data_IF_442506801850
#
_entry.id   IF_442506801850
#
_cell.length_a   1.000
_cell.length_b   1.000
_cell.length_c   1.000
_cell.angle_alpha   90.00
_cell.angle_beta   90.00
_cell.angle_gamma   90.00
#
_symmetry.space_group_name_H-M   'P 1'
#
loop_
_entity.id
_entity.type
_entity.pdbx_description
1 polymer ?
#
# COMPACT_ATOMS: atom_id res chain seq x y z
N UNK A 1 -0.68 -25.08 9.14
CA UNK A 1 -0.64 -24.78 10.62
C UNK A 1 0.19 -23.45 11.17
N UNK A 2 -0.01 -22.24 11.09
CA UNK A 2 0.69 -21.64 11.62
C UNK A 2 0.54 -20.96 13.15
N UNK A 3 1.58 -21.51 13.69
CA UNK A 3 2.11 -21.43 14.86
C UNK A 3 2.77 -20.00 15.08
N UNK A 4 1.85 -19.09 15.86
CA UNK A 4 1.84 -17.91 16.26
C UNK A 4 2.03 -17.62 17.99
N UNK A 5 2.76 -17.93 18.83
CA UNK A 5 2.62 -17.65 19.62
C UNK A 5 2.68 -15.76 20.18
N UNK A 6 1.37 -15.70 21.50
CA UNK A 6 0.91 -14.43 21.90
C UNK A 6 2.29 -14.45 22.46
N UNK A 7 3.06 -12.49 22.16
CA UNK A 7 3.60 -12.15 22.82
C UNK A 7 3.64 -10.96 22.89
N UNK A 8 2.93 -9.83 23.86
CA UNK A 8 3.18 -8.29 23.60
C UNK A 8 1.88 -7.31 22.68
N UNK A 9 0.56 -7.21 23.52
CA UNK A 9 -0.45 -6.35 23.15
C UNK A 9 -0.27 -4.89 22.81
N UNK A 10 0.38 -4.01 21.65
CA UNK A 10 1.03 -2.82 21.53
C UNK A 10 2.05 -2.60 20.11
N UNK A 11 2.33 -3.23 19.63
CA UNK A 11 3.32 -2.60 18.54
C UNK A 11 3.08 -2.93 17.03
N UNK A 12 3.11 -1.76 16.65
CA UNK A 12 2.45 -1.50 15.39
C UNK A 12 2.12 -0.10 14.97
N UNK A 13 2.72 0.75 14.63
CA UNK A 13 2.70 2.23 14.05
C UNK A 13 3.40 2.63 12.52
N UNK A 14 4.12 1.38 12.38
CA UNK A 14 4.27 1.49 10.71
C UNK A 14 3.26 0.81 10.12
N UNK A 15 3.08 -0.33 10.58
CA UNK A 15 1.66 -1.04 10.74
C UNK A 15 0.23 -0.41 10.30
N UNK A 16 0.65 1.16 9.92
CA UNK A 16 -0.65 1.87 10.23
C UNK A 16 -1.23 2.69 8.84
N UNK A 17 -0.18 3.01 7.79
CA UNK A 17 -0.01 3.43 6.87
C UNK A 17 -1.50 2.51 6.05
N UNK A 18 -1.15 1.60 5.51
CA UNK A 18 -1.85 0.86 5.09
C UNK A 18 -2.80 0.53 6.03
N UNK A 19 -2.80 0.10 6.78
CA UNK A 19 -4.29 -0.15 7.83
C UNK A 19 -5.30 0.93 8.40
N UNK A 20 -4.52 2.24 7.71
CA UNK A 20 -5.40 3.41 8.00
C UNK A 20 -6.27 3.91 6.45
N UNK A 21 -5.86 3.50 5.63
CA UNK A 21 -5.73 3.71 3.96
C UNK A 21 -6.94 2.61 4.06
N UNK A 22 -6.80 0.98 4.80
CA UNK A 22 -7.76 0.08 4.64
C UNK A 22 -9.04 0.25 5.40
N UNK A 23 -8.90 1.15 6.24
CA UNK A 23 -9.97 1.36 7.02
C UNK A 23 -11.25 2.57 6.08
N UNK A 24 -10.48 3.68 5.85
CA UNK A 24 -11.07 4.62 4.71
C UNK A 24 -11.46 3.49 3.29
N UNK A 25 -10.81 3.19 3.23
CA UNK A 25 -11.35 2.54 1.71
C UNK A 25 -12.34 1.89 1.84
N UNK A 26 -12.45 0.53 3.12
CA UNK A 26 -13.60 0.14 3.14
C UNK A 26 -14.50 0.65 3.54
N UNK A 27 -14.54 1.85 4.17
CA UNK A 27 -15.87 2.82 4.70
C UNK A 27 -16.43 3.67 3.30
N UNK A 28 -15.23 3.62 2.21
CA UNK A 28 -15.56 4.40 1.11
C UNK A 28 -16.30 3.36 -0.05
N UNK A 29 -16.48 2.25 0.34
CA UNK A 29 -16.55 0.63 -0.43
C UNK A 29 -17.55 0.65 -0.25
N UNK A 30 -18.26 0.38 1.29
CA UNK A 30 -19.29 0.09 1.26
C UNK A 30 -20.82 0.19 0.75
N UNK A 31 -21.07 1.62 0.49
CA UNK A 31 -22.00 1.73 -0.43
C UNK A 31 -22.04 0.59 -1.95
N UNK A 32 -20.82 0.24 -2.06
CA UNK A 32 -20.75 -0.51 -3.40
C UNK A 32 -20.55 -1.82 -3.26
N UNK A 33 -20.24 -2.76 -2.36
CA UNK A 33 -20.09 -3.58 -1.67
C UNK A 33 -21.13 -4.60 -1.24
N UNK A 34 -21.07 -5.87 -1.41
CA UNK A 34 -22.28 -6.89 -1.15
C UNK A 34 -22.20 -6.58 0.78
N UNK A 35 -22.32 -5.67 1.76
CA UNK A 35 -22.36 -5.63 2.76
C UNK A 35 -22.25 -6.69 4.14
N UNK A 36 -23.03 -7.70 3.77
CA UNK A 36 -22.87 -8.83 4.09
C UNK A 36 -22.30 -9.91 4.43
N UNK A 37 -21.76 -9.81 2.72
CA UNK A 37 -20.70 -10.90 2.35
C UNK A 37 -19.57 -10.34 2.05
N UNK A 38 -18.50 -9.05 1.99
CA UNK A 38 -17.52 -8.76 2.04
C UNK A 38 -17.29 -8.61 3.49
N UNK A 39 -15.53 -9.33 4.06
CA UNK A 39 -14.78 -9.27 5.13
C UNK A 39 -14.95 -7.93 5.99
N UNK A 40 -15.11 -7.95 7.05
CA UNK A 40 -15.07 -6.63 7.86
C UNK A 40 -13.69 -5.79 7.68
N UNK A 41 -13.84 -5.06 7.83
CA UNK A 41 -12.35 -4.20 8.29
C UNK A 41 -11.26 -5.13 9.55
N UNK A 42 -12.16 -5.35 10.44
CA UNK A 42 -11.27 -6.08 11.58
C UNK A 42 -10.30 -7.58 10.97
N UNK A 43 -11.40 -8.21 9.96
CA UNK A 43 -10.64 -9.27 9.52
C UNK A 43 -9.93 -8.82 8.55
N UNK A 44 -9.59 -7.97 7.81
CA UNK A 44 -8.72 -7.23 7.08
C UNK A 44 -7.44 -6.90 7.78
N UNK A 45 -7.80 -6.37 8.32
CA UNK A 45 -6.83 -5.53 9.43
C UNK A 45 -5.82 -7.10 9.96
N UNK A 46 -6.02 -8.27 10.22
CA UNK A 46 -5.82 -9.71 11.00
C UNK A 46 -4.62 -9.61 10.14
N UNK A 47 -5.22 -9.79 8.72
CA UNK A 47 -4.06 -9.91 7.80
C UNK A 47 -3.20 -8.75 7.38
N UNK A 48 -3.20 -7.47 7.17
CA UNK A 48 -2.26 -6.99 7.10
C UNK A 48 -1.10 -6.26 7.91
N UNK A 49 -1.30 -6.69 8.75
CA UNK A 49 -0.33 -6.46 9.85
C UNK A 49 0.78 -7.48 10.08
N UNK A 50 0.79 -8.39 11.19
CA UNK A 50 1.78 -9.19 11.77
C UNK A 50 1.46 -10.30 11.29
N UNK A 51 0.60 -11.05 10.71
CA UNK A 51 -0.30 -11.80 10.23
C UNK A 51 0.22 -11.97 8.27
N UNK A 52 0.65 -11.11 7.75
CA UNK A 52 0.37 -10.80 6.24
C UNK A 52 1.71 -9.81 6.07
N UNK A 53 1.10 -8.66 5.17
CA UNK A 53 2.35 -8.11 4.59
C UNK A 53 3.41 -7.57 5.06
N UNK A 54 3.14 -6.73 6.20
CA UNK A 54 3.94 -5.94 6.92
C UNK A 54 4.68 -6.71 7.94
N UNK A 55 3.95 -7.80 8.47
CA UNK A 55 4.48 -8.76 9.17
C UNK A 55 5.69 -9.67 8.79
N UNK A 56 5.66 -9.68 7.41
CA UNK A 56 6.62 -10.41 6.61
C UNK A 56 7.66 -9.26 6.17
N UNK A 57 7.68 -8.36 5.81
CA UNK A 57 8.43 -7.07 6.28
C UNK A 57 9.30 -6.73 7.07
N UNK A 58 8.32 -6.90 8.44
CA UNK A 58 9.19 -7.08 9.48
C UNK A 58 10.22 -7.99 10.00
N UNK A 59 9.59 -9.31 9.54
CA UNK A 59 10.63 -11.08 9.72
C UNK A 59 11.63 -11.15 8.43
N UNK A 60 11.62 -10.81 7.35
CA UNK A 60 12.53 -10.26 6.12
C UNK A 60 12.05 -9.03 5.45
N UNK A 61 13.01 -8.12 6.47
CA UNK A 61 13.13 -6.76 5.64
C UNK A 61 14.09 -6.77 4.65
N UNK A 62 13.63 -6.55 3.45
CA UNK A 62 14.39 -6.31 2.36
C UNK A 62 14.37 -7.06 1.26
N UNK A 63 13.85 -8.56 1.05
CA UNK A 63 13.25 -9.36 0.31
C UNK A 63 12.82 -9.03 -0.73
N UNK A 64 11.18 -8.90 -0.21
CA UNK A 64 10.21 -8.46 -0.59
C UNK A 64 9.69 -7.02 -0.73
N UNK A 65 10.13 -6.55 -0.20
CA UNK A 65 10.28 -4.63 -0.69
C UNK A 65 10.25 -4.68 -1.74
N UNK A 66 10.99 -5.21 -2.54
CA UNK A 66 11.46 -4.89 -4.17
C UNK A 66 11.19 -5.85 -4.78
N UNK A 67 10.46 -6.56 -4.74
CA UNK A 67 9.77 -7.35 -6.24
C UNK A 67 8.13 -6.48 -6.21
N UNK A 68 7.54 -5.53 -5.65
CA UNK A 68 6.40 -4.45 -5.79
C UNK A 68 6.82 -3.30 -6.39
N UNK A 69 7.77 -3.20 -7.13
CA UNK A 69 7.87 -2.06 -7.93
C UNK A 69 7.86 -2.30 -9.32
N UNK A 70 6.60 -0.81 -9.57
CA UNK A 70 6.20 -0.98 -11.31
C UNK A 70 6.91 0.53 -11.79
N UNK A 71 7.38 0.08 -13.42
CA UNK A 71 7.86 0.87 -13.85
C UNK A 71 6.58 1.34 -14.86
N UNK A 72 6.49 2.75 -14.54
CA UNK A 72 5.15 3.16 -15.74
C UNK A 72 5.25 3.52 -16.96
N UNK A 73 6.39 3.64 -16.86
CA UNK A 73 6.76 3.76 -18.57
C UNK A 73 7.31 2.22 -19.57
N UNK A 74 7.12 1.46 -18.41
CA UNK A 74 7.89 0.17 -19.54
C UNK A 74 6.15 -0.63 -19.54
N UNK A 75 5.79 -0.83 -20.10
CA UNK A 75 4.51 -2.25 -20.60
C UNK A 75 4.52 -3.03 -20.58
N UNK A 76 6.04 -3.59 -20.53
CA UNK A 76 6.33 -4.78 -19.85
C UNK A 76 6.77 -5.50 -18.91
N UNK A 77 6.62 -4.53 -17.69
CA UNK A 77 6.78 -4.41 -16.13
C UNK A 77 5.69 -5.18 -15.98
N UNK A 78 5.08 -6.06 -15.61
CA UNK A 78 4.07 -6.59 -15.52
C UNK A 78 4.16 -7.45 -13.96
N UNK A 79 4.93 -7.78 -13.51
CA UNK A 79 4.99 -8.42 -11.87
C UNK A 79 3.80 -7.60 -11.21
N UNK A 80 4.17 -6.96 -10.57
CA UNK A 80 2.56 -6.27 -9.59
C UNK A 80 1.39 -6.26 -10.07
N UNK A 81 1.25 -6.07 -11.41
CA UNK A 81 -0.01 -6.10 -12.43
C UNK A 81 -0.42 -7.22 -11.98
N UNK A 82 0.52 -8.78 -12.28
CA UNK A 82 0.04 -9.63 -12.03
C UNK A 82 -0.52 -10.38 -11.10
N UNK A 83 0.69 -10.15 -9.82
CA UNK A 83 0.00 -9.89 -8.50
C UNK A 83 -1.22 -9.35 -8.56
N UNK A 84 -1.30 -8.12 -8.71
CA UNK A 84 -2.58 -7.61 -8.34
C UNK A 84 -4.07 -7.95 -8.74
N UNK A 85 -3.91 -8.67 -9.90
CA UNK A 85 -4.98 -9.25 -10.49
C UNK A 85 -5.39 -10.77 -10.12
N UNK A 86 -4.11 -11.82 -10.01
CA UNK A 86 -4.07 -12.82 -8.92
C UNK A 86 -4.82 -12.91 -7.58
N UNK A 87 -4.58 -11.56 -6.92
CA UNK A 87 -5.28 -11.16 -5.72
C UNK A 87 -6.90 -11.03 -5.57
N UNK A 88 -7.05 -10.00 -6.97
CA UNK A 88 -8.61 -9.75 -7.81
C UNK A 88 -9.30 -11.15 -7.77
N UNK A 89 -8.73 -11.94 -8.41
CA UNK A 89 -9.13 -12.92 -9.15
C UNK A 89 -9.70 -13.81 -7.51
N UNK A 90 -8.38 -14.31 -7.28
CA UNK A 90 -8.95 -15.10 -5.20
C UNK A 90 -9.77 -14.89 -4.78
N UNK A 91 -9.66 -13.10 -4.20
CA UNK A 91 -10.63 -12.59 -3.54
C UNK A 91 -12.38 -13.00 -4.34
N UNK A 92 -12.56 -12.68 -5.34
CA UNK A 92 -13.73 -12.82 -6.36
C UNK A 92 -13.58 -14.75 -5.66
N UNK A 93 -13.21 -15.14 -6.21
CA UNK A 93 -13.14 -16.70 -5.73
C UNK A 93 -14.01 -17.41 -4.58
N UNK A 94 -13.31 -16.33 -3.34
CA UNK A 94 -13.42 -17.04 -1.98
C UNK A 94 -14.45 -16.10 -1.78
N UNK A 95 -15.33 -14.84 -1.91
CA UNK A 95 -16.19 -14.74 -1.71
C UNK A 95 -17.40 -15.29 -2.46
N UNK A 96 -16.92 -15.70 -3.77
CA UNK A 96 -18.21 -16.78 -4.21
C UNK A 96 -18.45 -18.22 -3.55
N UNK A 97 -17.14 -18.84 -2.91
CA UNK A 97 -17.24 -19.79 -1.83
C UNK A 97 -17.65 -19.51 -0.51
N UNK A 98 -18.49 -18.34 -0.38
CA UNK A 98 -18.43 -17.91 1.18
C UNK A 98 -17.31 -18.03 2.17
N UNK A 99 -15.89 -17.91 1.67
CA UNK A 99 -14.61 -18.35 2.39
C UNK A 99 -13.95 -16.92 2.74
N UNK A 100 -14.87 -16.40 3.84
CA UNK A 100 -14.40 -15.03 4.70
C UNK A 100 -13.36 -14.69 5.23
N UNK A 101 -12.33 -16.06 5.34
CA UNK A 101 -11.21 -15.95 6.11
C UNK A 101 -10.05 -15.92 4.77
N UNK A 102 -9.99 -16.96 3.59
CA UNK A 102 -9.47 -16.69 2.83
C UNK A 102 -9.70 -15.00 1.70
N UNK A 103 -11.34 -14.59 1.86
CA UNK A 103 -11.41 -13.57 1.44
C UNK A 103 -10.84 -12.00 2.10
N UNK A 104 -10.98 -12.27 3.43
CA UNK A 104 -9.71 -10.92 4.45
C UNK A 104 -8.38 -11.26 4.11
N UNK A 105 -8.01 -12.37 4.01
CA UNK A 105 -6.45 -12.72 3.73
C UNK A 105 -6.15 -11.77 2.02
N UNK A 106 -6.82 -12.21 1.44
CA UNK A 106 -6.79 -11.77 -0.24
C UNK A 106 -7.64 -10.65 -0.44
N UNK A 107 -7.97 -9.56 0.62
CA UNK A 107 -8.20 -8.01 0.72
C UNK A 107 -7.49 -7.63 1.27
N UNK A 108 -6.45 -7.87 2.21
CA UNK A 108 -5.24 -7.08 2.88
C UNK A 108 -4.15 -7.28 1.64
N UNK A 109 -3.84 -8.22 1.21
CA UNK A 109 -2.62 -8.41 0.34
C UNK A 109 -2.82 -7.79 -1.15
N UNK A 110 -3.94 -8.08 -1.37
CA UNK A 110 -4.51 -6.75 -2.83
C UNK A 110 -4.37 -5.23 -1.87
N UNK A 111 -4.86 -4.87 -0.85
CA UNK A 111 -4.72 -3.75 -0.83
C UNK A 111 -3.21 -3.03 -0.40
N UNK A 112 -2.27 -3.96 0.10
CA UNK A 112 -1.12 -3.70 0.01
C UNK A 112 -0.19 -3.16 -0.92
N UNK A 113 -0.64 -4.34 -2.20
CA UNK A 113 0.29 -4.52 -3.63
C UNK A 113 -0.17 -3.35 -4.07
N UNK A 114 -1.72 -2.83 -4.04
CA UNK A 114 -2.29 -1.75 -4.87
C UNK A 114 -1.47 -0.23 -4.09
N UNK A 115 -1.69 -0.45 -2.81
CA UNK A 115 -0.97 1.11 -2.16
C UNK A 115 0.20 1.17 -2.40
N UNK A 116 1.23 -0.18 -2.70
CA UNK A 116 3.07 -0.10 -2.74
C UNK A 116 3.03 0.51 -4.29
N UNK A 117 2.28 -0.32 -5.13
CA UNK A 117 2.88 0.36 -6.76
C UNK A 117 2.02 1.90 -6.87
N UNK A 118 1.59 2.33 -5.89
CA UNK A 118 1.18 4.16 -5.81
C UNK A 118 2.11 4.65 -5.23
N UNK A 119 2.81 4.45 -4.35
CA UNK A 119 3.61 4.93 -3.62
C UNK A 119 4.87 4.89 -4.31
N UNK A 120 5.29 6.68 -4.77
CA UNK A 120 6.30 6.86 -5.84
C UNK A 120 7.61 6.30 -5.66
N UNK A 121 8.24 6.05 -5.00
CA UNK A 121 9.82 5.25 -4.07
C UNK A 121 9.30 4.26 -5.38
N UNK A 122 7.98 3.92 -5.25
CA UNK A 122 8.44 2.02 -5.91
C UNK A 122 8.28 2.30 -7.66
N UNK A 123 8.50 3.60 -8.17
CA UNK A 123 8.04 3.64 -9.77
C UNK A 123 9.86 3.46 -9.72
N UNK A 124 10.66 3.08 -9.01
CA UNK A 124 12.06 3.24 -9.40
C UNK A 124 12.58 2.22 -8.75
N UNK A 125 13.20 1.38 -9.85
CA UNK A 125 14.31 0.22 -9.58
C UNK A 125 15.58 0.64 -8.40
N UNK A 126 15.58 0.12 -7.32
CA UNK A 126 16.56 0.33 -6.57
C UNK A 126 17.56 -1.23 -6.99
N UNK A 127 19.10 -0.74 -7.03
CA UNK A 127 19.71 -1.63 -7.82
C UNK A 127 20.04 -2.48 -6.63
N UNK A 128 20.85 -3.92 -6.67
CA UNK A 128 21.25 -4.94 -5.87
C UNK A 128 21.95 -4.10 -4.44
N UNK A 129 22.72 -3.53 -4.80
CA UNK A 129 23.70 -2.74 -4.09
C UNK A 129 23.35 -1.92 -2.76
N UNK A 130 22.18 -1.10 -3.49
CA UNK A 130 21.07 -0.77 -2.35
C UNK A 130 20.23 -1.51 -1.90
N UNK A 131 19.67 -2.71 -2.36
CA UNK A 131 18.78 -3.39 -1.50
C UNK A 131 19.80 -4.19 -0.73
N UNK A 132 20.95 -4.80 -0.95
CA UNK A 132 21.92 -5.35 -0.11
C UNK A 132 22.38 -4.64 1.16
N UNK A 133 22.18 -2.86 0.91
CA UNK A 133 23.00 -2.06 1.98
C UNK A 133 21.61 -1.89 3.19
N UNK A 134 20.48 -2.12 2.51
CA UNK A 134 19.50 -1.62 3.25
C UNK A 134 18.86 -2.99 4.41
N UNK A 135 19.41 -4.07 3.47
CA UNK A 135 19.15 -5.30 4.39
C UNK A 135 20.36 -5.60 6.10
N UNK A 136 21.27 -5.05 5.57
CA UNK A 136 21.92 -5.23 6.30
C UNK A 136 22.56 -3.91 7.37
N UNK A 137 21.92 -2.36 7.12
CA UNK A 137 22.23 -1.54 7.74
C UNK A 137 21.12 -1.11 9.07
N UNK A 138 22.33 -1.83 10.17
CA UNK A 138 21.40 -1.66 11.54
C UNK A 138 20.91 -0.39 11.94
N UNK A 139 20.79 0.75 11.62
CA UNK A 139 20.52 2.13 11.76
C UNK A 139 19.04 2.42 11.10
N UNK A 140 19.05 2.46 9.79
CA UNK A 140 18.07 2.12 8.92
C UNK A 140 16.79 1.07 9.72
N UNK A 141 17.27 0.25 10.11
CA UNK A 141 16.22 -1.08 10.47
C UNK A 141 15.89 -0.84 11.89
N UNK A 142 16.77 0.24 12.53
CA UNK A 142 16.46 0.58 13.73
C UNK A 142 14.92 1.74 13.97
N UNK A 143 15.63 2.77 12.75
CA UNK A 143 14.52 3.63 12.64
C UNK A 143 13.15 3.10 12.25
N UNK A 144 13.38 2.08 11.18
CA UNK A 144 12.04 1.48 10.65
C UNK A 144 11.36 0.51 11.79
N UNK A 145 12.25 -0.07 12.64
CA UNK A 145 11.98 -0.55 14.12
C UNK A 145 10.78 0.10 15.00
N UNK A 146 11.83 1.29 15.23
CA UNK A 146 11.08 2.35 16.23
C UNK A 146 10.08 3.09 15.79
N UNK A 147 10.08 3.19 14.65
CA UNK A 147 8.69 4.01 13.57
C UNK A 147 7.71 2.71 13.94
N UNK A 148 7.84 1.43 13.64
CA UNK A 148 6.98 0.54 13.41
C UNK A 148 6.34 -0.32 14.74
N UNK A 149 7.23 0.14 15.77
CA UNK A 149 6.83 -0.05 17.09
C UNK A 149 6.24 1.02 17.65
N UNK A 150 6.19 2.20 17.11
CA UNK A 150 5.48 3.63 17.28
C UNK A 150 6.09 4.19 18.79
N UNK A 151 7.45 3.97 18.77
CA UNK A 151 7.83 4.42 19.98
C UNK A 151 8.98 5.57 18.66
N UNK A 152 8.84 7.00 18.78
CA UNK A 152 9.15 7.97 18.09
C UNK A 152 10.83 8.48 18.90
N UNK A 153 12.06 7.69 17.97
CA UNK A 153 13.17 7.94 18.07
C UNK A 153 14.16 9.11 18.44
N UNK A 154 14.48 10.11 19.26
CA UNK A 154 14.77 10.83 19.33
C UNK A 154 16.06 11.24 18.88
N UNK A 155 17.05 10.11 17.77
CA UNK A 155 17.61 10.44 17.14
C UNK A 155 17.53 10.68 15.39
N UNK A 156 16.48 10.37 15.26
CA UNK A 156 15.51 11.24 13.75
C UNK A 156 16.41 12.40 13.10
N UNK A 157 17.38 13.56 14.00
CA UNK A 157 17.80 14.27 13.48
C UNK A 157 19.24 13.95 13.17
N UNK A 158 19.79 12.78 13.07
CA UNK A 158 21.13 12.79 13.16
C UNK A 158 21.51 11.88 11.20
N UNK A 159 20.09 11.61 10.82
CA UNK A 159 20.72 11.19 9.17
C UNK A 159 20.77 12.16 7.93
N UNK A 160 20.22 13.26 9.01
CA UNK A 160 20.55 14.69 7.95
C UNK A 160 22.09 14.76 7.36
N UNK A 161 23.12 14.25 7.62
CA UNK A 161 24.53 14.47 7.51
C UNK A 161 24.92 12.91 6.33
N UNK A 162 24.37 12.22 6.11
CA UNK A 162 24.75 11.26 5.08
C UNK A 162 23.72 10.73 3.76
N UNK A 163 24.18 11.88 3.14
CA UNK A 163 24.01 11.51 1.59
C UNK A 163 25.41 10.32 0.91
N UNK A 164 24.27 9.32 0.37
CA UNK A 164 24.92 8.37 -0.33
C UNK A 164 24.15 7.72 -0.65
N UNK A 165 23.45 7.48 -2.28
CA UNK A 165 23.69 7.36 -3.00
C UNK A 165 22.63 7.78 -3.78
N UNK A 166 22.86 9.14 -5.08
CA UNK A 166 22.32 9.58 -6.28
C UNK A 166 21.01 10.14 -5.98
N UNK A 167 20.04 10.12 -7.13
CA UNK A 167 18.55 10.91 -7.09
C UNK A 167 18.06 9.33 -7.05
N UNK A 168 17.53 8.68 -5.76
CA UNK A 168 16.91 7.13 -5.77
C UNK A 168 17.40 6.78 -4.70
N UNK A 169 18.51 7.12 -3.53
CA UNK A 169 18.83 6.25 -2.93
C UNK A 169 17.30 5.68 -1.70
N UNK A 170 18.20 5.05 -0.37
CA UNK A 170 17.50 3.90 0.39
C UNK A 170 16.75 5.24 1.07
N UNK A 171 17.11 5.84 1.72
CA UNK A 171 17.22 6.65 2.83
C UNK A 171 16.26 7.54 2.66
N UNK A 172 15.68 8.12 1.83
CA UNK A 172 14.86 9.18 1.04
C UNK A 172 13.76 7.62 1.15
N UNK A 173 13.95 6.77 0.52
CA UNK A 173 12.56 5.94 0.24
C UNK A 173 11.75 5.59 1.70
N UNK A 174 12.42 5.36 2.93
CA UNK A 174 11.85 5.12 3.85
C UNK A 174 11.32 6.40 4.76
N UNK A 175 11.84 7.49 4.41
CA UNK A 175 11.75 8.78 4.69
C UNK A 175 10.23 9.44 3.84
N UNK A 176 10.33 9.06 3.15
CA UNK A 176 9.04 9.58 1.94
C UNK A 176 7.60 8.75 2.61
N UNK A 177 8.20 7.23 2.78
CA UNK A 177 6.74 6.52 3.09
C UNK A 177 6.39 6.75 3.91
N UNK A 178 7.31 7.30 5.43
CA UNK A 178 7.00 7.93 6.60
C UNK A 178 5.98 9.61 6.84
N UNK A 179 6.43 10.04 5.51
CA UNK A 179 6.01 11.46 5.29
C UNK A 179 4.57 10.88 4.87
N UNK A 180 4.43 10.46 3.82
CA UNK A 180 3.14 9.87 3.66
C UNK A 180 1.92 9.43 4.72
N UNK A 181 2.38 8.71 5.53
CA UNK A 181 2.28 8.10 6.99
C UNK A 181 1.75 8.79 7.47
N UNK A 182 2.27 10.15 7.46
CA UNK A 182 2.16 11.01 8.79
C UNK A 182 1.24 12.23 7.96
N UNK A 183 0.94 12.47 6.90
CA UNK A 183 0.01 12.55 6.18
C UNK A 183 -1.74 12.63 5.83
N UNK A 184 -1.47 10.94 6.40
CA UNK A 184 -3.08 10.10 6.33
C UNK A 184 -3.63 10.77 7.75
N UNK A 185 -4.94 11.03 7.57
CA UNK A 185 -6.26 11.87 8.44
C UNK A 185 -7.10 10.43 8.49
N UNK A 186 -7.78 10.59 9.82
CA UNK A 186 -8.41 9.19 10.39
C UNK A 186 -9.36 9.11 10.01
N UNK A 187 -10.17 9.67 9.09
CA UNK A 187 -11.68 10.17 8.25
C UNK A 187 -11.71 10.20 7.26
N UNK A 188 -10.31 10.30 6.40
CA UNK A 188 -10.02 10.28 5.42
C UNK A 188 -10.73 11.62 4.39
N UNK A 189 -10.12 12.08 3.87
CA UNK A 189 -10.33 13.63 2.87
C UNK A 189 -11.66 13.82 1.59
N UNK A 190 -11.73 14.53 1.50
CA UNK A 190 -12.64 15.20 0.63
C UNK A 190 -11.77 14.55 -0.86
N UNK A 191 -12.42 13.78 -2.14
CA UNK A 191 -11.96 13.27 -3.25
C UNK A 191 -11.11 11.77 -2.85
N UNK A 192 -11.53 11.07 -1.86
CA UNK A 192 -11.03 9.70 -1.24
C UNK A 192 -12.70 9.36 -1.82
N UNK A 193 -14.13 9.61 -2.00
CA UNK A 193 -14.72 8.85 -2.16
C UNK A 193 -14.66 8.03 -3.17
N UNK A 194 -15.70 7.07 -3.71
CA UNK A 194 -15.73 6.71 -4.53
C UNK A 194 -17.32 6.41 -5.55
N UNK A 195 -17.11 6.68 -6.52
CA UNK A 195 -18.77 7.39 -7.19
C UNK A 195 -19.28 6.37 -7.91
N UNK A 196 -20.30 6.65 -8.72
CA UNK A 196 -21.41 5.32 -9.41
C UNK A 196 -20.64 5.49 -11.07
N UNK A 197 -19.90 6.51 -11.06
CA UNK A 197 -18.91 6.77 -12.67
C UNK A 197 -17.88 5.85 -12.61
N UNK A 198 -17.32 6.04 -11.52
CA UNK A 198 -15.97 4.98 -11.08
C UNK A 198 -16.38 3.28 -11.32
N UNK A 199 -17.07 3.04 -10.62
CA UNK A 199 -18.08 1.62 -11.01
C UNK A 199 -18.43 1.34 -12.37
N UNK A 200 -19.12 2.15 -12.83
CA UNK A 200 -19.28 2.06 -14.26
C UNK A 200 -17.89 2.04 -15.55
N UNK A 201 -17.07 2.91 -15.22
CA UNK A 201 -15.68 2.83 -15.59
C UNK A 201 -15.03 1.38 -15.28
N UNK A 202 -14.72 0.85 -13.92
CA UNK A 202 -14.68 -0.20 -13.54
C UNK A 202 -15.24 -1.33 -14.39
N UNK A 203 -16.74 -1.39 -14.39
CA UNK A 203 -17.21 -2.96 -15.44
C UNK A 203 -16.72 -2.47 -16.67
N UNK A 204 -16.54 -1.35 -17.19
CA UNK A 204 -15.83 -0.94 -18.67
C UNK A 204 -14.94 -1.04 -18.97
N UNK A 205 -13.74 -1.02 -18.19
CA UNK A 205 -12.30 -1.62 -18.68
C UNK A 205 -11.61 -2.33 -17.68
N UNK A 206 -12.28 -2.65 -16.79
CA UNK A 206 -11.62 -3.43 -15.62
C UNK A 206 -10.76 -2.93 -14.63
N UNK A 207 -9.71 -3.34 -13.54
CA UNK A 207 -9.20 -2.84 -12.45
C UNK A 207 -8.25 -2.03 -13.04
N UNK A 208 -7.43 -3.24 -13.55
CA UNK A 208 -5.84 -3.42 -14.56
C UNK A 208 -6.05 -2.02 -15.33
N UNK A 209 -6.49 -1.41 -15.90
CA UNK A 209 -6.94 -0.02 -17.28
C UNK A 209 -7.20 1.13 -15.78
N UNK A 210 -7.40 0.76 -14.71
CA UNK A 210 -7.99 1.87 -14.23
C UNK A 210 -7.02 2.35 -13.35
N UNK A 211 -6.36 1.01 -13.11
CA UNK A 211 -5.26 1.35 -11.92
C UNK A 211 -3.98 1.83 -12.78
N UNK A 212 -3.79 1.26 -13.76
CA UNK A 212 -2.73 2.14 -14.55
C UNK A 212 -2.53 3.02 -15.02
N UNK A 213 -3.84 4.02 -15.38
CA UNK A 213 -4.08 5.35 -15.24
C UNK A 213 -3.85 6.22 -13.89
N UNK A 214 -4.56 5.54 -12.90
CA UNK A 214 -3.78 6.31 -11.52
C UNK A 214 -2.43 6.22 -11.20
N UNK A 215 -1.42 5.15 -11.70
CA UNK A 215 -0.11 4.90 -11.46
C UNK A 215 0.52 6.04 -12.19
N UNK A 216 0.26 6.26 -13.65
CA UNK A 216 0.96 6.87 -14.20
C UNK A 216 0.41 8.08 -14.23
N UNK A 217 -0.85 8.90 -13.85
CA UNK A 217 -1.64 10.06 -12.89
C UNK A 217 -0.41 10.39 -11.81
N UNK A 218 -0.17 9.45 -11.03
CA UNK A 218 0.79 9.44 -9.63
C UNK A 218 2.29 10.17 -10.12
N UNK A 219 2.79 8.82 -10.77
CA UNK A 219 4.12 8.82 -11.75
C UNK A 219 4.85 10.21 -12.14
N UNK A 220 3.48 11.06 -12.79
CA UNK A 220 3.73 12.47 -13.38
C UNK A 220 3.03 13.46 -12.57
N UNK A 221 3.14 13.27 -11.19
CA UNK A 221 3.42 14.62 -10.05
C UNK A 221 4.48 14.64 -9.70
N UNK A 222 5.66 13.78 -10.33
CA UNK A 222 6.87 13.67 -10.10
C UNK A 222 7.20 13.96 -8.17
N UNK A 223 6.30 13.40 -7.39
CA UNK A 223 6.64 13.65 -6.12
C UNK A 223 7.62 12.99 -5.58
N UNK A 224 8.24 11.48 -5.88
CA UNK A 224 9.44 11.20 -5.58
C UNK A 224 10.58 12.68 -5.95
N UNK A 225 10.90 12.48 -7.33
CA UNK A 225 11.97 13.76 -7.60
C UNK A 225 12.10 14.81 -6.75
N UNK A 226 10.78 15.51 -6.81
CA UNK A 226 10.52 16.70 -5.99
C UNK A 226 10.93 16.67 -4.32
N UNK A 227 10.90 15.26 -3.60
CA UNK A 227 11.48 15.30 -2.51
C UNK A 227 12.97 15.06 -2.41
N UNK A 228 13.34 13.94 -3.78
CA UNK A 228 14.93 14.16 -3.46
C UNK A 228 15.70 15.33 -3.43
N UNK A 229 14.99 16.45 -4.35
CA UNK A 229 15.86 17.73 -4.46
C UNK A 229 15.62 18.45 -3.21
N UNK A 230 14.11 18.40 -2.76
CA UNK A 230 14.12 19.50 -1.22
C UNK A 230 13.55 18.82 -0.15
N UNK A 231 13.76 17.71 0.14
CA UNK A 231 13.19 17.01 1.15
C UNK A 231 11.28 16.76 1.64
N UNK A 232 11.53 16.94 2.45
CA UNK A 232 10.17 16.36 2.86
C UNK A 232 9.08 17.97 3.47
N UNK A 233 8.41 18.76 1.83
CA UNK A 233 8.61 20.62 2.35
C UNK A 233 6.51 20.24 2.89
N UNK A 234 6.36 21.67 2.93
CA UNK A 234 4.91 21.73 3.54
C UNK A 234 4.03 21.13 1.97
N UNK A 235 4.42 22.05 1.29
CA UNK A 235 3.88 21.69 -0.57
C UNK A 235 3.69 20.26 -0.72
N UNK A 236 5.03 19.17 -0.64
CA UNK A 236 4.78 18.13 -0.82
C UNK A 236 3.84 17.23 0.40
N UNK A 237 3.74 17.72 1.78
CA UNK A 237 3.00 17.30 2.20
C UNK A 237 1.79 17.50 2.25
N UNK A 238 0.90 18.15 1.86
CA UNK A 238 0.06 18.88 1.10
C UNK A 238 -0.42 18.61 -0.05
N UNK A 239 0.44 18.44 -1.30
CA UNK A 239 0.05 16.99 -2.03
C UNK A 239 -0.06 15.71 -2.25
N UNK A 240 0.59 15.43 -0.70
CA UNK A 240 0.53 13.23 -0.51
C UNK A 240 -0.64 13.79 0.22
N UNK A 241 -1.54 14.66 1.15
CA UNK A 241 -2.36 14.79 1.90
C UNK A 241 -3.60 14.64 0.98
N UNK A 242 -3.77 15.52 0.32
CA UNK A 242 -4.85 16.44 -0.66
C UNK A 242 -5.07 15.18 -1.92
N UNK A 243 -4.12 14.71 -2.64
CA UNK A 243 -4.11 13.84 -3.82
C UNK A 243 -3.62 12.38 -3.59
N UNK A 244 -2.58 12.23 -3.30
CA UNK A 244 -1.69 11.01 -3.56
C UNK A 244 -2.71 10.03 -2.59
N UNK A 245 -2.59 10.10 -1.06
CA UNK A 245 -3.41 9.77 -0.09
C UNK A 245 -5.10 9.16 -0.73
N UNK A 246 -6.02 10.42 -1.30
CA UNK A 246 -7.43 10.07 -1.94
C UNK A 246 -7.25 9.06 -2.93
N UNK A 247 -5.90 9.00 -3.72
CA UNK A 247 -5.76 8.31 -4.64
C UNK A 247 -5.52 6.71 -4.08
N UNK A 248 -4.89 6.29 -3.19
CA UNK A 248 -4.19 5.16 -2.72
C UNK A 248 -5.63 4.64 -1.83
N UNK A 249 -6.31 5.46 -1.36
CA UNK A 249 -7.90 5.00 -0.80
C UNK A 249 -9.20 4.30 -1.80
N UNK A 250 -8.81 5.13 -3.34
CA UNK A 250 -9.58 5.10 -3.97
C UNK A 250 -9.26 4.01 -4.77
N UNK A 251 -7.95 3.54 -4.98
CA UNK A 251 -7.94 2.78 -5.50
C UNK A 251 -7.85 0.88 -5.15
N UNK A 252 -7.75 0.89 -3.59
CA UNK A 252 -8.35 0.17 -2.75
C UNK A 252 -9.93 -0.69 -2.82
N UNK A 253 -10.00 0.67 -2.77
CA UNK A 253 -11.56 0.38 -2.53
C UNK A 253 -12.12 -0.22 -4.05
N UNK A 254 -11.57 0.64 -5.23
CA UNK A 254 -12.17 -0.34 -6.17
C UNK A 254 -11.74 -1.52 -6.93
N UNK A 255 -10.60 -1.77 -5.90
CA UNK A 255 -9.89 -3.26 -6.46
C UNK A 255 -10.76 -4.29 -5.55
N UNK A 256 -11.30 -4.16 -4.52
CA UNK A 256 -12.32 -4.68 -3.90
C UNK A 256 -13.72 -4.81 -4.88
N UNK A 257 -13.97 -3.62 -5.21
CA UNK A 257 -15.35 -3.92 -5.96
C UNK A 257 -15.01 -4.39 -7.00
N UNK A 258 -14.11 -4.45 -7.57
CA UNK A 258 -14.05 -5.07 -8.96
C UNK A 258 -13.74 -7.03 -8.33
N UNK A 259 -13.62 -7.03 -7.09
CA UNK A 259 -13.30 -8.98 -6.64
C UNK A 259 -14.86 -9.04 -6.64
N UNK A 260 -15.48 -7.90 -5.66
CA UNK A 260 -16.95 -8.07 -5.61
C UNK A 260 -18.24 -8.08 -6.70
N UNK A 261 -17.54 -7.72 -7.68
CA UNK A 261 -18.41 -7.78 -8.92
C UNK A 261 -18.22 -8.91 -9.95
N UNK A 262 -16.71 -9.41 -9.74
CA UNK A 262 -16.60 -10.46 -10.31
C UNK A 262 -17.28 -11.94 -9.45
N UNK A 263 -17.33 -12.16 -8.62
CA UNK A 263 -17.95 -12.64 -7.54
C UNK A 263 -19.80 -12.81 -7.80
N UNK A 264 -20.13 -11.80 -8.07
CA UNK A 264 -21.40 -11.79 -8.24
C UNK A 264 -21.74 -12.40 -10.09
N UNK A 265 -20.74 -12.44 -10.66
CA UNK A 265 -20.32 -12.89 -11.87
C UNK A 265 -20.55 -14.42 -12.02
N UNK A 266 -19.61 -14.82 -11.50
CA UNK A 266 -19.45 -16.47 -11.60
C UNK A 266 -21.13 -17.19 -10.39
N UNK A 267 -21.71 -16.57 -10.17
CA UNK A 267 -22.79 -17.63 -9.20
C UNK A 267 -24.32 -17.74 -10.63
N UNK A 268 -23.75 -17.63 -11.76
CA UNK A 268 -25.03 -18.28 -12.77
C UNK A 268 -24.46 -19.57 -13.06
#
# INVERSE_FOLDING_TARGET
MYSGTTLRKGSGKLVGAHQKIDRIARRRASGYLANDKFPSIKDILHFEGKNGPDGIKLKSPTVDEYEHVIDPNDSSDRLLIDIINDHIHNLATALSEDNYERAAFESAWLAHAVVDGLTPPHHYKLDESQVNWLATNKTINAIKRDYLSGEPNKKLGFLEKWGSWGSGGVVPHVLFELGVASAITPGGKKGSEITSADIKRLKKYGFEAVYLDMVRNVYDMKLYKKFLEKGWTRGLAKKARDVLVPTMVRAVALAWCQADILAKGTGK
#
